data_IF_651126874966
#
_entry.id   IF_651126874966
#
_cell.length_a   1.000
_cell.length_b   1.000
_cell.length_c   1.000
_cell.angle_alpha   90.00
_cell.angle_beta   90.00
_cell.angle_gamma   90.00
#
_symmetry.space_group_name_H-M   'P 1'
#
loop_
_entity.id
_entity.type
_entity.pdbx_description
1 polymer ?
#
# COMPACT_ATOMS: atom_id res chain seq x y z
N UNK A 1 48.09 68.52 37.12
CA UNK A 1 49.63 69.51 36.66
C UNK A 1 49.42 71.00 36.16
N UNK A 2 49.80 71.44 37.19
CA UNK A 2 49.93 73.17 36.79
C UNK A 2 51.35 73.49 35.70
N UNK A 3 50.69 73.04 34.71
CA UNK A 3 51.06 73.64 33.23
C UNK A 3 50.62 74.69 32.61
N UNK A 4 50.86 76.14 32.48
CA UNK A 4 50.44 77.57 32.28
C UNK A 4 49.57 77.10 30.45
N UNK A 5 48.31 77.63 30.31
CA UNK A 5 47.58 77.41 29.35
C UNK A 5 48.45 78.05 27.97
N UNK A 6 49.51 77.81 27.66
CA UNK A 6 49.79 78.32 26.50
C UNK A 6 49.75 77.31 25.50
N UNK A 7 49.97 78.31 23.99
CA UNK A 7 49.15 77.21 22.71
C UNK A 7 50.77 76.06 22.74
N UNK A 8 51.81 76.22 23.29
CA UNK A 8 53.04 75.15 23.30
C UNK A 8 52.75 73.92 23.88
N UNK A 9 52.18 73.85 25.57
CA UNK A 9 52.03 73.53 26.05
C UNK A 9 50.54 72.55 25.70
N UNK A 10 49.51 73.39 25.51
CA UNK A 10 48.61 72.24 24.88
C UNK A 10 48.85 71.37 23.76
N UNK A 11 49.94 72.06 22.93
CA UNK A 11 50.41 70.70 21.75
C UNK A 11 51.50 70.00 22.00
N UNK A 12 52.03 70.13 22.68
CA UNK A 12 52.78 69.31 23.77
C UNK A 12 52.44 68.10 24.62
N UNK A 13 51.03 68.32 25.05
CA UNK A 13 50.06 67.52 25.95
C UNK A 13 49.45 66.91 25.08
N UNK A 14 48.77 67.19 24.31
CA UNK A 14 48.22 66.65 22.67
C UNK A 14 49.04 65.62 22.48
N UNK A 15 50.71 65.75 21.98
CA UNK A 15 51.87 64.94 21.30
C UNK A 15 51.92 63.85 22.12
N UNK A 16 51.83 64.34 23.72
CA UNK A 16 52.29 63.36 24.58
C UNK A 16 50.88 62.48 24.57
N UNK A 17 50.26 62.89 24.88
CA UNK A 17 48.53 61.68 24.52
C UNK A 17 48.43 60.87 23.22
N UNK A 18 49.20 61.37 22.04
CA UNK A 18 48.77 60.36 21.13
C UNK A 18 50.02 59.54 21.10
N UNK A 19 50.75 59.29 21.65
CA UNK A 19 52.27 58.67 21.82
C UNK A 19 51.63 57.74 23.04
N UNK A 20 51.31 58.10 24.09
CA UNK A 20 51.10 57.17 24.89
C UNK A 20 49.37 55.94 24.53
N UNK A 21 48.80 56.58 23.63
CA UNK A 21 47.27 55.79 23.24
C UNK A 21 47.51 55.67 21.86
N UNK A 22 48.32 55.99 21.17
CA UNK A 22 48.17 55.31 19.61
C UNK A 22 49.61 54.64 19.60
N UNK A 23 49.01 53.08 19.35
CA UNK A 23 49.98 51.93 19.12
C UNK A 23 49.65 52.21 17.52
N UNK A 24 50.76 51.62 16.63
CA UNK A 24 50.77 51.22 15.54
C UNK A 24 51.26 49.70 15.14
N UNK A 25 50.64 49.22 14.56
CA UNK A 25 51.18 47.68 14.17
C UNK A 25 50.94 47.26 12.93
N UNK A 26 52.83 47.27 11.85
CA UNK A 26 52.40 47.14 10.37
C UNK A 26 52.78 45.75 10.39
N UNK A 27 51.62 45.28 9.23
CA UNK A 27 52.13 44.04 8.56
C UNK A 27 52.85 44.15 7.28
N UNK A 28 54.20 43.48 7.17
CA UNK A 28 55.02 43.41 5.76
C UNK A 28 55.48 42.20 5.68
N UNK A 29 55.49 41.96 4.60
CA UNK A 29 55.89 41.26 3.78
C UNK A 29 57.42 40.84 3.90
N UNK A 30 58.45 39.93 4.18
CA UNK A 30 59.75 39.68 3.69
C UNK A 30 60.15 39.65 2.53
N UNK A 31 58.83 38.98 1.76
CA UNK A 31 59.28 38.88 0.06
C UNK A 31 59.74 39.64 -0.69
N UNK A 32 60.86 39.58 -1.09
CA UNK A 32 60.95 40.68 -2.40
C UNK A 32 61.75 41.46 -1.56
N UNK A 33 62.19 43.12 -2.69
CA UNK A 33 62.69 44.18 -2.24
C UNK A 33 62.54 45.18 -1.72
N UNK A 34 60.94 45.25 -1.08
CA UNK A 34 60.12 46.31 -1.06
C UNK A 34 60.22 46.81 0.52
N UNK A 35 60.49 45.80 0.99
CA UNK A 35 60.42 46.49 2.65
C UNK A 35 61.76 46.13 2.67
N UNK A 36 62.78 45.88 2.39
CA UNK A 36 64.25 46.51 2.53
C UNK A 36 64.28 48.03 1.89
N UNK A 37 63.59 48.62 0.94
CA UNK A 37 63.77 49.33 0.06
C UNK A 37 62.95 50.73 1.37
N UNK A 38 61.66 50.39 1.56
CA UNK A 38 60.80 50.87 2.54
C UNK A 38 61.69 51.29 3.95
N UNK A 39 62.30 50.44 4.72
CA UNK A 39 63.10 50.33 5.51
C UNK A 39 64.74 51.27 6.04
N UNK A 40 65.21 51.34 4.28
CA UNK A 40 66.14 52.35 4.02
C UNK A 40 65.41 54.00 3.93
N UNK A 41 64.61 54.03 3.40
CA UNK A 41 63.66 55.12 3.13
C UNK A 41 62.98 55.70 4.65
N UNK A 42 62.46 54.64 5.30
CA UNK A 42 62.63 55.32 6.71
C UNK A 42 62.66 54.88 7.81
N UNK A 43 63.90 54.66 8.57
CA UNK A 43 64.79 54.75 9.52
C UNK A 43 63.91 54.76 10.52
N UNK A 44 62.51 55.29 10.81
CA UNK A 44 61.75 54.88 12.23
C UNK A 44 60.91 53.86 12.35
N UNK A 45 60.65 52.94 10.87
CA UNK A 45 60.32 51.67 10.99
C UNK A 45 61.24 50.34 11.49
N UNK A 46 62.21 50.59 11.90
CA UNK A 46 63.05 49.51 12.90
C UNK A 46 63.94 50.61 13.63
N UNK A 47 63.65 51.98 14.14
CA UNK A 47 64.29 52.35 14.93
C UNK A 47 63.36 52.47 16.42
N UNK A 48 62.21 52.72 15.92
CA UNK A 48 61.12 53.35 16.92
C UNK A 48 60.12 52.23 16.70
N UNK A 49 60.14 50.71 16.21
CA UNK A 49 59.38 49.72 16.39
C UNK A 49 60.10 48.41 16.77
N UNK A 50 59.32 47.86 17.75
CA UNK A 50 59.62 45.97 17.79
C UNK A 50 59.24 45.32 16.61
N UNK A 51 60.44 44.75 15.97
CA UNK A 51 60.47 43.64 15.02
C UNK A 51 60.05 42.26 15.30
N UNK A 52 58.43 41.79 15.04
CA UNK A 52 57.92 40.43 15.44
C UNK A 52 58.63 39.23 13.87
N UNK A 53 58.86 38.22 13.79
CA UNK A 53 59.48 37.59 12.63
C UNK A 53 58.01 36.72 12.54
N UNK A 54 57.34 36.56 11.43
CA UNK A 54 56.02 35.40 11.05
C UNK A 54 56.85 34.69 10.53
N UNK A 55 57.60 33.26 10.65
CA UNK A 55 58.10 32.06 9.92
C UNK A 55 57.07 31.16 9.90
N UNK A 56 57.75 30.87 8.38
CA UNK A 56 56.77 29.68 8.40
C UNK A 56 56.31 28.59 9.23
N UNK A 57 54.89 27.87 9.33
CA UNK A 57 54.81 26.95 10.45
C UNK A 57 55.73 25.50 10.67
N UNK A 58 56.17 25.33 12.05
CA UNK A 58 57.01 24.09 12.05
C UNK A 58 55.55 23.03 11.09
N UNK A 59 56.66 22.02 11.84
CA UNK A 59 55.99 20.63 11.84
C UNK A 59 54.89 20.32 12.48
N UNK A 60 55.40 20.81 14.12
CA UNK A 60 54.23 20.86 15.36
C UNK A 60 53.43 21.41 15.19
N UNK A 61 53.48 22.38 14.85
CA UNK A 61 52.56 23.91 14.17
C UNK A 61 51.38 22.91 13.02
N UNK A 62 52.03 22.40 11.89
CA UNK A 62 50.96 21.55 11.52
C UNK A 62 50.08 20.66 11.90
N UNK A 63 50.73 19.78 12.55
CA UNK A 63 50.01 18.89 13.10
C UNK A 63 49.19 18.99 14.30
N UNK A 64 49.59 19.96 15.07
CA UNK A 64 48.20 20.89 16.27
C UNK A 64 47.34 21.07 15.21
N UNK A 65 47.68 21.90 14.69
CA UNK A 65 46.38 22.66 13.59
C UNK A 65 45.51 21.21 12.60
N UNK A 66 46.20 20.50 12.29
CA UNK A 66 45.54 19.46 11.63
C UNK A 66 44.42 19.04 12.87
N UNK A 67 45.51 18.07 13.96
CA UNK A 67 44.41 17.20 14.94
C UNK A 67 43.41 18.41 15.41
N UNK A 68 43.36 20.08 15.49
CA UNK A 68 42.46 20.39 15.81
C UNK A 68 41.25 20.67 15.01
N UNK A 69 40.97 20.67 13.94
CA UNK A 69 40.60 20.70 12.40
C UNK A 69 39.78 18.95 12.07
N UNK A 70 40.74 18.35 12.26
CA UNK A 70 40.35 16.82 11.61
C UNK A 70 39.75 16.10 13.19
N UNK A 71 39.87 16.47 14.18
CA UNK A 71 39.01 16.22 15.65
C UNK A 71 37.45 16.26 15.51
N UNK A 72 36.68 17.16 15.10
CA UNK A 72 35.29 16.92 14.29
C UNK A 72 35.07 15.97 13.77
N UNK A 73 35.97 15.17 13.16
CA UNK A 73 35.37 14.24 12.05
C UNK A 73 35.32 12.60 12.64
N UNK A 74 34.52 12.24 11.92
CA UNK A 74 34.50 10.75 12.42
C UNK A 74 35.22 10.10 11.70
N UNK A 75 36.39 9.42 12.36
CA UNK A 75 37.22 8.36 11.33
C UNK A 75 36.96 6.89 12.05
N UNK A 76 37.16 5.74 11.24
CA UNK A 76 37.35 4.63 11.86
C UNK A 76 38.03 4.41 13.62
N UNK A 77 39.13 5.04 13.16
CA UNK A 77 40.13 4.86 14.52
C UNK A 77 41.14 5.86 14.63
N UNK A 78 41.29 5.73 16.02
CA UNK A 78 42.33 7.15 16.40
C UNK A 78 44.08 6.78 15.71
N UNK A 79 44.34 5.50 15.31
CA UNK A 79 45.57 5.37 14.86
C UNK A 79 45.37 5.86 13.01
N UNK A 80 44.55 5.83 12.68
CA UNK A 80 43.92 6.53 11.40
C UNK A 80 43.87 7.94 11.34
N UNK A 81 43.50 8.63 12.38
CA UNK A 81 43.79 10.16 12.54
C UNK A 81 44.87 10.40 13.05
N UNK A 82 45.54 10.10 13.39
CA UNK A 82 47.24 10.38 14.19
C UNK A 82 47.81 9.74 12.57
N UNK A 83 47.69 9.32 11.80
CA UNK A 83 48.07 8.80 10.31
C UNK A 83 47.73 10.20 9.27
N UNK A 84 46.42 10.26 9.14
CA UNK A 84 45.96 11.38 8.01
C UNK A 84 46.59 12.90 8.60
N UNK A 85 46.48 13.16 9.97
CA UNK A 85 47.20 14.44 10.62
C UNK A 85 48.73 14.67 10.34
N UNK A 86 49.40 14.03 10.24
CA UNK A 86 50.97 13.58 10.06
C UNK A 86 50.75 13.59 8.55
N UNK A 87 50.20 13.24 7.83
CA UNK A 87 50.22 12.70 6.17
C UNK A 87 49.66 14.59 5.81
N UNK A 88 48.85 15.20 6.69
CA UNK A 88 48.44 16.74 6.26
C UNK A 88 50.11 17.42 6.25
N UNK A 89 50.54 17.41 7.22
CA UNK A 89 51.48 18.20 7.78
C UNK A 89 53.13 17.65 6.26
N UNK A 90 52.88 16.66 6.38
CA UNK A 90 53.98 16.13 5.03
C UNK A 90 53.59 16.71 4.12
N UNK A 91 52.54 16.48 3.20
CA UNK A 91 52.50 16.75 1.95
C UNK A 91 52.57 18.59 2.57
N UNK A 92 52.42 18.95 2.88
CA UNK A 92 52.20 20.51 3.25
C UNK A 92 53.92 20.97 3.14
N UNK A 93 55.00 19.96 3.57
CA UNK A 93 56.01 20.49 3.44
C UNK A 93 56.82 20.10 2.07
N UNK A 94 56.10 19.11 1.56
CA UNK A 94 56.80 18.34 0.20
C UNK A 94 56.81 19.55 -0.71
N UNK A 95 54.86 20.27 -1.07
CA UNK A 95 54.97 21.40 -1.67
C UNK A 95 55.94 22.43 -1.61
N UNK A 96 56.56 22.76 -0.41
CA UNK A 96 57.56 23.83 -0.21
C UNK A 96 58.83 23.61 -0.39
N UNK A 97 59.25 22.08 -0.61
CA UNK A 97 60.88 21.57 -1.15
C UNK A 97 60.39 21.13 -2.69
N UNK A 98 59.22 21.03 -2.94
CA UNK A 98 59.15 20.97 -4.45
C UNK A 98 59.10 22.09 -5.68
N UNK A 99 58.58 23.37 -4.54
CA UNK A 99 58.35 24.77 -4.92
C UNK A 99 59.67 25.49 -5.22
N UNK A 100 60.59 25.37 -4.04
CA UNK A 100 62.15 25.89 -4.28
C UNK A 100 62.68 25.11 -5.80
N UNK A 101 62.28 23.46 -5.86
CA UNK A 101 62.99 23.05 -7.21
C UNK A 101 62.62 23.23 -8.09
N UNK A 102 61.16 23.86 -8.79
CA UNK A 102 60.23 24.26 -9.50
C UNK A 102 60.69 25.70 -9.71
N UNK A 103 61.33 26.65 -8.97
CA UNK A 103 62.18 27.93 -8.71
C UNK A 103 63.27 27.38 -9.47
N UNK A 104 64.17 26.65 -9.01
CA UNK A 104 65.20 26.35 -9.70
C UNK A 104 65.69 25.81 -11.03
N UNK A 105 64.47 25.03 -11.26
CA UNK A 105 64.12 24.45 -12.69
C UNK A 105 63.98 25.38 -13.69
N UNK A 106 62.57 26.22 -13.43
CA UNK A 106 61.50 27.14 -14.31
C UNK A 106 61.55 28.35 -13.92
N UNK A 107 62.46 29.06 -12.95
CA UNK A 107 62.40 30.02 -12.60
C UNK A 107 61.24 30.67 -12.50
N UNK A 108 60.33 30.27 -12.00
CA UNK A 108 58.93 30.16 -11.61
C UNK A 108 58.14 30.37 -10.58
N UNK A 109 57.91 31.32 -9.30
CA UNK A 109 57.93 31.38 -7.94
C UNK A 109 56.51 30.93 -8.05
N UNK A 110 56.16 29.94 -7.10
CA UNK A 110 55.44 29.76 -6.17
C UNK A 110 55.00 29.54 -4.65
N UNK A 111 53.76 30.39 -4.37
CA UNK A 111 54.29 30.22 -2.78
C UNK A 111 52.92 29.50 -1.93
N UNK A 112 53.52 28.97 -0.99
CA UNK A 112 52.59 27.94 -0.38
C UNK A 112 52.56 28.75 0.93
N UNK A 113 50.78 29.19 1.23
CA UNK A 113 50.45 30.10 2.71
C UNK A 113 49.65 29.02 3.69
N UNK A 114 49.62 29.84 4.87
CA UNK A 114 49.26 28.68 5.73
C UNK A 114 47.68 28.48 5.48
N UNK A 115 46.78 29.72 4.84
CA UNK A 115 45.44 29.63 4.13
C UNK A 115 45.43 28.32 3.44
N UNK A 116 46.45 28.00 2.38
CA UNK A 116 46.09 26.89 1.54
C UNK A 116 46.56 25.79 1.97
N UNK A 117 47.12 25.76 2.95
CA UNK A 117 46.91 24.85 3.93
C UNK A 117 45.62 24.17 4.56
N UNK A 118 44.85 25.35 4.97
CA UNK A 118 43.90 25.21 5.95
C UNK A 118 42.24 24.79 4.34
N UNK A 119 42.46 25.79 3.51
CA UNK A 119 41.68 25.05 2.07
C UNK A 119 42.52 23.68 1.45
N UNK A 120 43.73 23.10 2.18
CA UNK A 120 43.59 21.54 2.06
C UNK A 120 43.13 20.48 3.16
N UNK A 121 43.11 21.07 4.17
CA UNK A 121 42.41 20.26 4.70
C UNK A 121 40.54 20.61 4.97
N UNK A 122 40.46 21.52 4.75
CA UNK A 122 38.98 21.71 4.35
C UNK A 122 38.05 21.09 3.17
N UNK A 123 39.13 20.94 2.33
CA UNK A 123 39.04 20.14 1.16
C UNK A 123 38.60 18.85 1.11
N UNK A 124 39.92 18.31 2.07
CA UNK A 124 39.65 16.52 2.36
C UNK A 124 38.51 16.16 3.39
N UNK A 125 37.96 17.43 3.96
CA UNK A 125 36.54 16.96 4.87
C UNK A 125 35.28 17.00 3.82
N UNK A 126 35.34 18.12 3.41
CA UNK A 126 34.53 18.29 2.40
C UNK A 126 34.40 17.02 1.11
N UNK A 127 35.60 16.29 0.57
CA UNK A 127 35.39 15.16 0.08
C UNK A 127 34.95 14.35 0.36
N UNK A 128 35.64 13.92 1.71
CA UNK A 128 35.69 12.51 2.69
C UNK A 128 34.21 12.48 3.13
N UNK A 129 33.43 13.06 3.41
CA UNK A 129 31.74 13.34 3.72
C UNK A 129 30.97 13.03 2.39
N UNK A 130 30.99 14.00 1.79
CA UNK A 130 30.43 13.93 -0.25
C UNK A 130 30.59 12.44 -0.34
N UNK A 131 32.01 11.62 -0.34
CA UNK A 131 32.15 10.04 -0.87
C UNK A 131 31.11 9.09 0.69
N UNK A 132 31.32 9.84 1.38
CA UNK A 132 31.08 8.58 2.83
C UNK A 132 29.30 8.68 2.19
N UNK A 133 28.89 9.93 2.32
CA UNK A 133 27.61 9.82 1.96
C UNK A 133 26.83 8.73 0.59
N UNK A 134 27.76 9.25 -0.30
CA UNK A 134 27.61 8.14 -2.02
C UNK A 134 27.70 7.00 -1.11
N UNK A 135 28.39 6.61 -0.30
CA UNK A 135 29.03 5.25 -0.24
C UNK A 135 27.99 4.53 0.37
N UNK A 136 26.92 5.42 1.86
CA UNK A 136 26.29 5.14 2.72
C UNK A 136 24.70 4.89 1.82
N UNK A 137 24.29 5.76 0.66
CA UNK A 137 23.02 5.47 0.15
C UNK A 137 23.19 4.01 -0.54
N UNK A 138 24.50 3.57 -1.47
CA UNK A 138 24.52 2.26 -1.68
C UNK A 138 24.63 1.17 -1.46
N UNK A 139 25.38 1.51 0.07
CA UNK A 139 24.99 0.21 1.42
C UNK A 139 23.78 0.16 1.65
N UNK A 140 22.82 1.00 2.27
CA UNK A 140 21.10 1.27 2.14
C UNK A 140 20.62 0.44 1.03
N UNK A 141 21.06 1.10 0.23
CA UNK A 141 20.18 0.40 -1.08
C UNK A 141 20.89 -1.58 -1.24
N UNK A 142 21.68 -1.69 -1.20
CA UNK A 142 22.49 -3.17 -0.74
C UNK A 142 21.61 -3.79 0.53
N UNK A 143 21.50 -3.24 1.43
CA UNK A 143 20.52 -3.74 2.69
C UNK A 143 19.42 -3.91 2.34
N UNK A 144 18.52 -2.90 1.68
CA UNK A 144 17.54 -3.28 0.92
C UNK A 144 17.05 -4.07 0.27
N UNK A 145 17.96 -4.52 -0.66
CA UNK A 145 18.01 -5.03 -1.85
C UNK A 145 18.30 -7.18 -1.09
N UNK A 146 19.03 -7.00 -0.19
CA UNK A 146 19.44 -8.56 0.37
C UNK A 146 18.20 -8.84 1.35
N UNK A 147 17.50 -7.50 2.69
CA UNK A 147 16.47 -8.04 2.88
C UNK A 147 15.29 -9.15 2.18
N UNK A 148 14.79 -8.12 1.10
CA UNK A 148 14.01 -8.32 -0.10
C UNK A 148 14.17 -10.08 -0.57
N UNK A 149 15.46 -9.93 -0.54
CA UNK A 149 15.97 -11.40 -1.28
C UNK A 149 15.41 -12.55 -0.21
N UNK A 150 16.37 -12.04 1.17
CA UNK A 150 15.36 -12.91 2.32
C UNK A 150 14.23 -13.00 2.66
N UNK A 151 13.52 -11.78 2.38
CA UNK A 151 11.96 -12.33 2.49
C UNK A 151 11.28 -12.84 1.66
N UNK A 152 11.66 -13.03 0.39
CA UNK A 152 11.33 -13.96 -0.57
C UNK A 152 11.78 -14.88 -0.77
N UNK A 153 13.19 -15.68 -0.28
CA UNK A 153 13.31 -17.05 -0.29
C UNK A 153 12.39 -17.45 1.12
N UNK A 154 11.86 -16.71 1.98
CA UNK A 154 11.26 -17.40 3.30
C UNK A 154 10.38 -17.69 3.06
N UNK A 155 9.42 -17.02 2.01
CA UNK A 155 7.83 -16.91 1.29
C UNK A 155 8.50 -18.17 0.21
N UNK A 156 9.43 -17.85 -0.38
CA UNK A 156 9.09 -19.78 -1.09
C UNK A 156 9.51 -20.43 -0.63
N UNK A 157 10.48 -20.70 0.63
CA UNK A 157 9.99 -21.87 1.30
C UNK A 157 8.54 -22.46 2.19
N UNK A 158 7.74 -21.74 2.33
CA UNK A 158 6.40 -21.41 3.09
C UNK A 158 5.71 -22.26 1.73
N UNK A 159 5.26 -21.87 0.54
CA UNK A 159 5.19 -22.12 -0.47
C UNK A 159 5.51 -23.81 -0.74
N UNK A 160 6.48 -23.64 -1.25
CA UNK A 160 7.22 -24.95 -0.87
C UNK A 160 6.68 -26.58 -0.29
N UNK A 161 6.54 -25.50 1.19
CA UNK A 161 5.73 -26.23 2.49
C UNK A 161 4.30 -26.70 1.82
N UNK A 162 3.58 -25.82 1.82
CA UNK A 162 2.47 -25.71 1.45
C UNK A 162 2.01 -26.64 0.13
N UNK A 163 2.92 -26.55 -0.69
CA UNK A 163 2.90 -27.53 -1.80
C UNK A 163 2.75 -28.88 -1.65
N UNK A 164 3.93 -29.46 -0.90
CA UNK A 164 4.61 -30.86 -0.44
C UNK A 164 3.18 -31.18 0.13
N UNK A 165 2.18 -30.35 1.03
CA UNK A 165 0.78 -30.83 1.51
C UNK A 165 -0.09 -31.10 0.81
N UNK A 166 -0.30 -29.93 -0.24
CA UNK A 166 -1.45 -30.21 -0.68
C UNK A 166 -1.58 -30.97 -1.88
N UNK A 167 -0.31 -31.72 -2.86
CA UNK A 167 0.09 -32.18 -3.55
C UNK A 167 -0.52 -33.82 -3.92
N UNK A 168 -0.30 -35.19 -2.25
CA UNK A 168 -1.13 -35.76 -1.82
C UNK A 168 -2.57 -35.72 -2.05
N UNK A 169 -2.83 -34.42 -1.17
CA UNK A 169 -4.55 -34.34 -1.56
C UNK A 169 -4.95 -34.08 -2.75
N UNK A 170 -4.37 -33.03 -3.73
CA UNK A 170 -5.05 -32.94 -5.02
C UNK A 170 -5.31 -34.96 -5.95
N UNK A 171 -3.82 -35.34 -5.30
CA UNK A 171 -4.09 -37.08 -5.98
C UNK A 171 -4.96 -37.48 -5.47
N UNK A 172 -5.34 -37.40 -3.95
CA UNK A 172 -6.35 -38.38 -3.48
C UNK A 172 -7.55 -37.80 -4.23
N UNK A 173 -8.18 -36.47 -3.57
CA UNK A 173 -9.02 -36.07 -4.77
C UNK A 173 -9.04 -36.51 -6.25
N UNK A 174 -8.40 -36.49 -7.04
CA UNK A 174 -8.23 -36.39 -8.46
C UNK A 174 -9.39 -38.15 -8.94
N UNK A 175 -8.28 -38.47 -7.51
CA UNK A 175 -8.50 -40.44 -7.83
C UNK A 175 -10.28 -40.78 -7.40
N UNK A 176 -10.72 -39.70 -6.55
CA UNK A 176 -12.40 -39.83 -5.75
C UNK A 176 -12.40 -38.95 -6.75
N UNK A 177 -12.60 -37.93 -7.30
CA UNK A 177 -13.48 -37.56 -9.20
C UNK A 177 -13.58 -38.07 -9.97
N UNK A 178 -12.27 -38.54 -10.40
CA UNK A 178 -12.81 -40.34 -11.29
C UNK A 178 -13.49 -40.83 -10.80
N UNK A 179 -13.16 -41.70 -9.64
CA UNK A 179 -14.21 -42.89 -9.26
C UNK A 179 -15.79 -42.32 -9.60
N UNK A 180 -15.89 -40.79 -8.73
CA UNK A 180 -17.40 -40.52 -8.94
C UNK A 180 -17.83 -40.20 -10.14
N UNK A 181 -17.06 -39.75 -11.30
CA UNK A 181 -17.31 -39.18 -12.77
C UNK A 181 -17.87 -41.16 -13.38
N UNK A 182 -17.56 -42.23 -12.91
CA UNK A 182 -17.79 -43.26 -13.24
C UNK A 182 -19.32 -43.35 -12.62
N UNK A 183 -19.05 -43.63 -11.36
CA UNK A 183 -20.50 -43.71 -11.39
C UNK A 183 -21.79 -42.59 -11.20
N UNK A 184 -21.02 -41.13 -11.91
CA UNK A 184 -22.48 -40.14 -12.29
C UNK A 184 -22.78 -40.83 -13.99
N UNK A 185 -21.63 -41.62 -14.72
CA UNK A 185 -22.10 -41.53 -15.99
C UNK A 185 -22.65 -43.01 -15.98
N UNK A 186 -22.84 -44.11 -15.13
CA UNK A 186 -23.52 -45.22 -15.01
C UNK A 186 -25.04 -44.83 -14.54
N UNK A 187 -25.43 -43.68 -13.08
CA UNK A 187 -26.24 -42.77 -12.90
C UNK A 187 -27.17 -42.78 -13.99
N UNK A 188 -26.56 -41.40 -14.95
CA UNK A 188 -26.96 -41.04 -15.92
C UNK A 188 -27.22 -41.50 -17.49
N UNK A 189 -26.80 -43.16 -17.17
CA UNK A 189 -27.23 -43.69 -18.36
C UNK A 189 -28.50 -44.66 -17.80
N UNK A 190 -28.74 -45.02 -16.33
CA UNK A 190 -29.67 -45.40 -15.99
C UNK A 190 -31.19 -44.32 -15.70
N UNK A 191 -30.41 -43.33 -15.21
CA UNK A 191 -32.14 -42.60 -15.18
C UNK A 191 -32.12 -41.60 -16.67
N UNK A 192 -31.30 -41.70 -18.03
CA UNK A 192 -31.94 -41.72 -18.83
C UNK A 192 -32.85 -42.79 -20.30
N UNK A 193 -32.91 -44.20 -19.58
CA UNK A 193 -33.42 -44.97 -19.44
C UNK A 193 -34.70 -45.02 -18.69
N UNK A 194 -34.97 -44.39 -17.39
CA UNK A 194 -35.68 -44.45 -16.86
C UNK A 194 -37.21 -43.00 -17.89
N UNK A 195 -35.86 -42.16 -17.94
CA UNK A 195 -36.70 -41.18 -18.22
C UNK A 195 -37.23 -41.04 -19.75
N UNK A 196 -36.77 -42.00 -20.14
CA UNK A 196 -37.44 -42.91 -21.62
C UNK A 196 -38.77 -43.57 -21.46
N UNK A 197 -38.80 -44.43 -20.45
CA UNK A 197 -40.11 -45.10 -20.32
C UNK A 197 -41.05 -44.13 -19.45
N UNK A 198 -41.05 -43.30 -18.02
CA UNK A 198 -41.72 -42.56 -18.09
C UNK A 198 -42.22 -41.31 -19.16
N UNK A 199 -41.38 -40.85 -20.29
CA UNK A 199 -41.97 -40.25 -21.53
C UNK A 199 -42.69 -40.86 -21.91
N UNK A 200 -42.49 -42.44 -22.40
CA UNK A 200 -43.99 -43.17 -22.86
C UNK A 200 -44.53 -43.44 -22.43
N UNK A 201 -45.15 -43.76 -20.89
CA UNK A 201 -46.19 -43.21 -20.40
C UNK A 201 -47.19 -42.82 -19.95
N UNK A 202 -46.37 -40.99 -20.07
CA UNK A 202 -46.59 -39.82 -20.02
C UNK A 202 -47.53 -39.51 -21.04
N UNK A 203 -47.27 -39.69 -21.88
CA UNK A 203 -48.03 -39.80 -23.46
C UNK A 203 -49.24 -40.71 -23.61
N UNK A 204 -49.04 -41.93 -22.87
CA UNK A 204 -50.37 -43.17 -22.96
C UNK A 204 -51.01 -41.83 -22.41
N UNK A 205 -50.73 -41.88 -20.97
CA UNK A 205 -51.63 -41.46 -20.00
C UNK A 205 -52.42 -40.03 -20.46
N UNK A 206 -51.86 -39.53 -20.89
CA UNK A 206 -52.48 -38.01 -21.44
C UNK A 206 -53.17 -38.38 -22.75
N UNK A 207 -53.10 -39.30 -23.56
CA UNK A 207 -54.54 -39.79 -24.54
C UNK A 207 -55.44 -40.21 -23.69
N UNK A 208 -55.71 -40.72 -22.77
CA UNK A 208 -56.68 -41.55 -21.43
C UNK A 208 -57.02 -40.51 -20.58
N UNK A 209 -56.48 -39.62 -20.09
CA UNK A 209 -56.54 -38.24 -19.46
C UNK A 209 -57.62 -37.28 -20.45
N UNK A 210 -57.14 -37.29 -21.84
CA UNK A 210 -58.03 -36.20 -22.63
C UNK A 210 -58.91 -37.08 -23.58
N UNK A 211 -59.28 -38.30 -23.48
CA UNK A 211 -60.59 -38.97 -23.87
C UNK A 211 -61.33 -39.14 -22.80
N UNK A 212 -60.86 -39.49 -21.58
CA UNK A 212 -62.05 -39.56 -20.49
C UNK A 212 -62.54 -38.11 -19.86
N UNK A 213 -61.85 -36.79 -20.48
CA UNK A 213 -61.88 -35.55 -19.86
C UNK A 213 -63.38 -34.84 -20.91
N UNK A 214 -63.51 -35.57 -22.51
CA UNK A 214 -64.54 -35.43 -22.90
C UNK A 214 -65.52 -36.34 -22.58
N UNK A 215 -65.85 -37.68 -22.47
CA UNK A 215 -66.77 -37.99 -22.34
C UNK A 215 -67.40 -37.62 -20.66
N UNK A 216 -66.57 -36.66 -19.68
CA UNK A 216 -67.15 -36.41 -18.55
C UNK A 216 -67.57 -35.47 -18.63
N UNK A 217 -67.22 -34.30 -19.53
CA UNK A 217 -67.72 -32.99 -20.39
C UNK A 217 -69.30 -33.09 -20.90
N UNK A 218 -69.03 -34.53 -21.79
CA UNK A 218 -70.62 -34.81 -22.54
C UNK A 218 -71.55 -34.91 -21.35
N UNK A 219 -71.19 -35.90 -20.26
CA UNK A 219 -71.72 -36.44 -19.23
C UNK A 219 -72.39 -35.12 -18.13
N UNK A 220 -72.20 -34.16 -18.31
CA UNK A 220 -72.02 -32.94 -17.68
C UNK A 220 -73.02 -32.45 -18.34
N UNK A 221 -73.26 -31.94 -19.78
CA UNK A 221 -73.99 -31.03 -20.55
C UNK A 221 -75.43 -32.41 -20.25
N UNK A 222 -75.30 -33.49 -19.77
CA UNK A 222 -77.04 -33.72 -20.53
C UNK A 222 -77.10 -33.59 -19.11
N UNK A 223 -76.31 -33.93 -18.20
CA UNK A 223 -76.79 -33.36 -16.52
C UNK A 223 -77.22 -32.13 -16.27
N UNK A 224 -76.61 -30.96 -17.11
CA UNK A 224 -77.42 -29.48 -16.83
C UNK A 224 -78.33 -29.51 -17.57
N UNK A 225 -79.19 -30.49 -18.59
CA UNK A 225 -80.38 -30.03 -19.20
C UNK A 225 -81.27 -30.60 -18.29
N UNK A 226 -81.07 -31.84 -17.14
CA UNK A 226 -81.88 -32.39 -16.69
C UNK A 226 -82.37 -31.75 -15.78
N UNK A 227 -81.64 -31.23 -14.80
CA UNK A 227 -81.53 -30.98 -13.40
C UNK A 227 -82.53 -29.33 -13.08
N UNK A 228 -82.72 -28.54 -14.44
CA UNK A 228 -83.82 -27.75 -14.40
C UNK A 228 -85.27 -27.99 -14.32
N UNK A 229 -85.53 -29.27 -15.07
CA UNK A 229 -86.33 -29.90 -14.69
C UNK A 229 -86.90 -30.61 -13.37
N UNK A 230 -85.98 -30.84 -12.91
CA UNK A 230 -86.10 -31.81 -11.20
C UNK A 230 -86.49 -30.45 -10.18
N UNK A 231 -85.73 -29.71 -10.43
CA UNK A 231 -85.69 -28.45 -9.70
C UNK A 231 -87.05 -28.00 -9.43
N UNK A 232 -87.45 -27.50 -10.80
CA UNK A 232 -88.70 -27.20 -11.16
C UNK A 232 -90.15 -27.71 -10.63
N UNK A 233 -89.93 -29.32 -10.82
CA UNK A 233 -90.94 -30.09 -10.14
C UNK A 233 -90.61 -30.37 -8.50
N UNK A 234 -89.89 -30.22 -8.16
CA UNK A 234 -89.74 -30.59 -6.82
C UNK A 234 -90.03 -29.01 -6.05
N UNK A 235 -89.88 -27.56 -6.64
CA UNK A 235 -90.13 -26.46 -6.11
C UNK A 235 -91.81 -26.48 -6.01
N UNK A 236 -92.77 -27.11 -7.00
CA UNK A 236 -93.77 -27.38 -7.37
C UNK A 236 -94.72 -28.82 -6.26
N UNK A 237 -93.65 -29.49 -5.81
CA UNK A 237 -94.04 -30.25 -4.84
C UNK A 237 -93.94 -29.38 -3.22
N UNK A 238 -93.28 -28.82 -3.59
CA UNK A 238 -92.46 -27.66 -2.22
C UNK A 238 -93.94 -27.05 -1.77
N UNK A 239 -94.82 -26.18 -2.66
CA UNK A 239 -96.12 -25.91 -2.99
C UNK A 239 -97.11 -26.34 -2.09
N UNK A 240 -97.23 -27.61 -1.98
CA UNK A 240 -98.60 -28.03 -1.72
C UNK A 240 -98.33 -28.24 0.09
N UNK A 241 -99.82 -27.42 0.10
CA UNK A 241 -100.15 -27.34 1.93
C UNK A 241 -100.37 -28.66 2.26
N UNK A 242 -100.26 -28.95 3.53
CA UNK A 242 -101.09 -29.89 4.76
C UNK A 242 -102.51 -30.23 4.13
N UNK A 243 -103.35 -28.94 4.33
CA UNK A 243 -105.09 -28.94 3.75
C UNK A 243 -104.92 -29.55 2.54
N UNK A 244 -104.28 -29.48 1.57
CA UNK A 244 -104.39 -30.55 0.20
C UNK A 244 -104.24 -31.90 0.32
N UNK A 245 -103.31 -32.25 0.68
CA UNK A 245 -103.28 -33.47 1.28
C UNK A 245 -103.95 -34.09 1.78
N UNK A 246 -104.71 -33.64 3.02
CA UNK A 246 -105.86 -33.97 3.83
C UNK A 246 -107.30 -34.01 2.94
N UNK A 247 -107.49 -33.34 1.97
CA UNK A 247 -108.60 -33.26 0.95
C UNK A 247 -108.43 -34.43 0.47
N UNK A 248 -107.45 -34.37 0.09
CA UNK A 248 -107.01 -36.29 -0.85
C UNK A 248 -107.52 -37.31 -0.34
N UNK A 249 -106.95 -37.23 0.86
CA UNK A 249 -107.27 -38.45 1.44
C UNK A 249 -108.68 -38.88 2.50
N UNK A 250 -109.76 -37.71 2.26
CA UNK A 250 -110.43 -37.82 2.98
C UNK A 250 -111.49 -38.29 1.12
N UNK A 251 -111.14 -38.42 0.09
CA UNK A 251 -111.81 -38.91 -1.10
C UNK A 251 -112.16 -39.89 -0.87
N UNK A 252 -113.43 -40.32 -0.93
CA UNK A 252 -113.78 -42.36 -0.52
C UNK A 252 -114.41 -42.71 -2.25
N UNK A 253 -113.89 -41.82 -2.96
CA UNK A 253 -114.15 -41.89 -4.96
C UNK A 253 -113.35 -41.06 -5.81
N UNK A 254 -111.94 -41.25 -5.70
CA UNK A 254 -110.92 -39.86 -6.16
C UNK A 254 -111.54 -40.05 -7.63
N UNK A 255 -111.49 -39.03 -8.38
CA UNK A 255 -111.44 -38.28 -9.69
C UNK A 255 -110.29 -39.29 -10.44
N UNK A 256 -110.53 -39.56 -12.19
CA UNK A 256 -109.75 -40.41 -12.39
C UNK A 256 -108.10 -39.75 -12.68
N UNK A 257 -107.86 -38.09 -12.63
CA UNK A 257 -106.63 -37.86 -12.75
C UNK A 257 -105.77 -37.92 -11.53
N UNK A 258 -106.38 -37.85 -10.39
CA UNK A 258 -105.12 -38.36 -8.74
C UNK A 258 -105.24 -39.41 -9.08
N UNK A 259 -106.08 -40.36 -9.37
CA UNK A 259 -105.66 -41.70 -9.07
C UNK A 259 -104.93 -42.17 -9.91
N UNK A 260 -104.61 -41.55 -11.00
CA UNK A 260 -103.48 -42.17 -12.15
C UNK A 260 -102.45 -41.54 -11.50
N UNK A 261 -102.28 -40.41 -11.08
CA UNK A 261 -101.13 -39.44 -10.52
C UNK A 261 -100.61 -40.45 -9.26
N UNK A 262 -101.56 -40.44 -7.90
CA UNK A 262 -100.90 -41.42 -6.80
C UNK A 262 -100.99 -42.58 -7.18
N UNK A 263 -101.22 -43.55 -8.41
CA UNK A 263 -100.92 -44.67 -8.89
C UNK A 263 -99.65 -44.81 -9.44
N UNK A 264 -98.78 -43.55 -10.54
CA UNK A 264 -97.79 -43.86 -10.63
C UNK A 264 -96.44 -43.42 -9.20
N UNK A 265 -96.95 -42.30 -8.55
CA UNK A 265 -95.99 -41.79 -6.74
C UNK A 265 -95.84 -43.07 -6.57
N UNK A 266 -97.19 -44.21 -5.74
CA UNK A 266 -97.24 -45.68 -5.25
C UNK A 266 -95.91 -46.84 -6.11
N UNK A 267 -95.80 -46.47 -7.60
CA UNK A 267 -95.27 -47.37 -8.69
C UNK A 267 -93.40 -47.08 -8.13
N UNK A 268 -93.49 -45.71 -8.46
CA UNK A 268 -92.06 -45.14 -7.86
C UNK A 268 -91.47 -45.10 -6.47
N UNK A 269 -92.68 -45.54 -5.70
CA UNK A 269 -92.31 -45.87 -3.68
C UNK A 269 -92.17 -46.96 -3.69
N UNK A 270 -92.66 -48.03 -4.85
CA UNK A 270 -92.48 -49.05 -4.32
C UNK A 270 -93.30 -50.10 -3.90
N UNK A 271 -94.59 -49.11 -3.46
CA UNK A 271 -96.17 -49.74 -2.81
C UNK A 271 -97.05 -49.80 -3.86
N UNK A 272 -98.51 -50.60 -3.66
CA UNK A 272 -99.35 -51.33 -4.27
C UNK A 272 -100.45 -50.67 -4.63
N UNK A 273 -100.74 -50.43 -5.81
CA UNK A 273 -101.68 -49.88 -6.67
C UNK A 273 -103.02 -49.98 -6.46
N UNK A 274 -103.61 -49.83 -4.99
CA UNK A 274 -105.04 -49.43 -4.61
C UNK A 274 -105.32 -47.96 -3.96
N UNK A 275 -106.07 -47.50 -3.93
CA UNK A 275 -106.79 -46.41 -3.60
C UNK A 275 -106.94 -46.90 -2.11
#
# INVERSE_FOLDING_TARGET
>A
NNIPETRDNCLAYFVSRVRDKLHIVLCMSPVGDSLRIRCRQFPSLINCTTIDWFHGWPEAALVSVAERFLGELELPSEDVRKSVVRMCGFVHRSIEETSGRFFQELRRRVYTTPKSYLDLINLYMSMLKGLQDIVEIKSDRMKVGVRKLEETNNIVEGLRGELFKLEPVLKQKSIETEALLIDVAQQSQEASVVAAKVGAEEAIVGKQAAETAAVAADAQKDLDRALPALESAKKALSSLSKADITEVKSFTNPPTAVRIVMEAVCVLLGEKEAW
#
